data_IF_977167825069
#
_entry.id   IF_977167825069
#
_cell.length_a   1.000
_cell.length_b   1.000
_cell.length_c   1.000
_cell.angle_alpha   90.00
_cell.angle_beta   90.00
_cell.angle_gamma   90.00
#
_symmetry.space_group_name_H-M   'P 1'
#
loop_
_entity.id
_entity.type
_entity.pdbx_description
1 polymer ?
#
# COMPACT_ATOMS: atom_id res chain seq x y z
N UNK A 1 14.03 16.74 3.83
CA UNK A 1 14.68 15.43 3.07
C UNK A 1 15.48 14.67 4.51
N UNK A 2 16.33 15.14 5.04
CA UNK A 2 17.15 14.74 6.10
C UNK A 2 16.44 13.92 7.16
N UNK A 3 15.86 14.73 8.30
CA UNK A 3 14.80 15.05 8.66
C UNK A 3 14.53 13.39 8.96
N UNK A 4 13.41 13.27 7.50
CA UNK A 4 12.92 11.81 7.43
C UNK A 4 13.57 10.69 7.17
N UNK A 5 15.14 10.72 6.64
CA UNK A 5 15.60 9.67 6.63
C UNK A 5 16.32 9.51 7.94
N UNK A 6 16.84 9.98 8.99
CA UNK A 6 17.03 10.18 10.14
C UNK A 6 15.29 9.26 10.73
N UNK A 7 14.18 9.68 10.77
CA UNK A 7 13.15 9.44 11.52
C UNK A 7 12.81 7.60 10.96
N UNK A 8 12.71 7.22 9.56
CA UNK A 8 12.76 6.09 9.14
C UNK A 8 13.28 5.03 9.88
N UNK A 9 14.19 4.81 10.34
CA UNK A 9 15.05 4.14 11.29
C UNK A 9 14.10 4.18 12.83
N UNK A 10 13.36 5.19 13.56
CA UNK A 10 13.02 5.29 14.59
C UNK A 10 11.64 4.50 14.25
N UNK A 11 10.65 5.06 12.91
CA UNK A 11 9.45 4.43 13.13
C UNK A 11 9.55 2.77 12.71
N UNK A 12 10.79 2.44 12.11
CA UNK A 12 11.02 1.51 11.68
C UNK A 12 11.07 0.51 13.41
N UNK A 13 11.76 1.05 14.14
CA UNK A 13 11.76 0.53 15.58
C UNK A 13 10.65 0.03 16.13
N UNK A 14 9.62 1.70 16.55
CA UNK A 14 8.31 1.55 17.25
C UNK A 14 7.32 0.63 16.29
N UNK A 15 7.65 0.04 15.48
CA UNK A 15 6.53 -0.98 14.24
C UNK A 15 7.29 -2.21 14.76
N UNK A 16 8.44 -2.29 15.57
CA UNK A 16 8.94 -4.17 15.52
C UNK A 16 9.42 -4.18 14.34
N UNK A 17 10.07 -3.60 13.64
CA UNK A 17 11.09 -4.22 13.09
C UNK A 17 10.23 -4.78 11.68
N UNK A 18 9.78 -4.27 11.29
CA UNK A 18 9.21 -4.69 10.10
C UNK A 18 10.01 -5.00 8.53
N UNK A 19 9.99 -5.64 7.97
CA UNK A 19 11.09 -5.88 6.62
C UNK A 19 10.38 -4.73 5.84
N UNK A 20 11.34 -4.08 5.15
CA UNK A 20 11.35 -3.01 4.38
C UNK A 20 11.26 -3.58 2.97
N UNK A 21 9.84 -4.44 2.96
CA UNK A 21 9.56 -4.56 1.63
C UNK A 21 8.13 -3.47 1.34
N UNK A 22 7.64 -3.96 -0.48
CA UNK A 22 6.34 -3.61 -0.65
C UNK A 22 5.83 -4.66 0.30
N UNK A 23 4.60 -3.80 1.16
CA UNK A 23 3.88 -2.87 1.22
C UNK A 23 4.36 -2.04 2.43
N UNK A 24 5.04 -3.07 3.35
CA UNK A 24 5.57 -2.16 4.60
C UNK A 24 7.21 -1.14 4.17
N UNK A 25 7.52 -1.01 3.54
CA UNK A 25 8.44 0.15 2.95
C UNK A 25 7.98 1.29 3.44
N UNK A 26 6.68 1.24 2.36
CA UNK A 26 5.79 2.40 2.14
C UNK A 26 4.94 2.90 3.48
N UNK A 27 4.58 1.92 4.03
CA UNK A 27 4.55 2.05 5.54
C UNK A 27 5.04 3.06 6.54
N UNK A 28 6.24 2.66 6.37
CA UNK A 28 6.98 3.22 7.50
C UNK A 28 8.00 4.50 6.91
N UNK A 29 7.68 4.75 5.31
CA UNK A 29 8.16 5.56 5.07
C UNK A 29 7.21 6.78 5.29
N UNK A 30 6.04 6.60 4.66
CA UNK A 30 5.00 7.67 4.80
C UNK A 30 4.69 8.00 6.42
N UNK A 31 4.93 7.24 7.67
CA UNK A 31 4.77 7.53 8.55
C UNK A 31 5.80 8.37 8.93
N UNK A 32 6.68 8.13 8.40
CA UNK A 32 7.64 8.99 8.99
C UNK A 32 7.97 10.38 8.40
N UNK A 33 7.37 10.33 7.29
CA UNK A 33 7.10 11.62 6.44
C UNK A 33 6.54 12.54 7.06
N UNK A 34 5.22 11.84 7.46
CA UNK A 34 4.07 12.44 8.54
C UNK A 34 4.58 12.81 10.37
N UNK A 35 5.44 12.28 10.26
CA UNK A 35 6.01 12.43 11.81
C UNK A 35 6.77 13.99 11.17
N UNK A 36 7.83 13.81 10.12
CA UNK A 36 8.18 15.28 10.04
C UNK A 36 7.40 16.69 9.69
N UNK A 37 6.61 16.11 9.08
CA UNK A 37 5.57 17.55 8.82
C UNK A 37 4.69 17.71 9.49
N UNK A 38 4.47 16.75 10.14
CA UNK A 38 3.51 17.41 11.51
C UNK A 38 4.30 18.09 13.47
N UNK A 39 5.47 17.68 13.09
CA UNK A 39 6.32 18.39 13.82
C UNK A 39 6.27 17.62 15.27
N UNK A 40 5.28 16.54 15.21
CA UNK A 40 4.97 15.85 16.56
C UNK A 40 4.95 14.40 16.07
N UNK A 41 5.83 13.60 16.61
CA UNK A 41 5.45 11.67 16.37
C UNK A 41 4.31 11.21 16.82
N UNK A 42 3.15 10.83 15.52
CA UNK A 42 2.20 9.96 15.90
C UNK A 42 1.45 10.60 16.09
N UNK A 43 1.22 12.07 15.77
CA UNK A 43 0.35 12.99 16.07
C UNK A 43 -0.93 12.23 15.07
N UNK A 44 -0.12 12.30 13.67
CA UNK A 44 -1.00 11.74 12.50
C UNK A 44 -0.82 10.34 12.38
N UNK A 45 -1.77 9.28 11.80
CA UNK A 45 -1.22 7.88 11.97
C UNK A 45 -2.29 7.10 10.46
N UNK A 46 -1.47 7.04 9.63
CA UNK A 46 -2.02 6.15 8.71
C UNK A 46 -3.06 5.59 8.65
N UNK A 47 -4.09 4.98 7.86
CA UNK A 47 -5.07 3.65 8.17
C UNK A 47 -4.15 2.37 8.26
N UNK A 48 -2.90 2.30 6.92
CA UNK A 48 -2.12 0.87 7.02
C UNK A 48 -1.63 1.08 8.02
N UNK A 49 -0.79 1.82 8.59
CA UNK A 49 0.14 1.95 9.61
C UNK A 49 -1.06 1.33 10.71
N UNK A 50 -2.27 1.59 11.21
CA UNK A 50 -3.12 0.94 12.32
C UNK A 50 -3.01 -0.11 11.66
N UNK A 51 -3.66 -0.52 10.40
CA UNK A 51 -3.16 -2.01 10.49
C UNK A 51 -2.00 -2.55 10.67
N UNK A 52 -0.81 -2.19 10.09
CA UNK A 52 0.00 -2.94 10.78
C UNK A 52 0.61 -3.49 12.89
N UNK A 53 0.37 -2.30 12.93
CA UNK A 53 0.46 -2.57 14.37
C UNK A 53 -0.89 -3.06 14.93
N UNK A 54 -1.79 -3.05 14.29
CA UNK A 54 -3.09 -4.56 14.54
C UNK A 54 -2.41 -5.56 14.26
N UNK A 55 -2.16 -5.95 13.61
CA UNK A 55 -1.35 -7.17 13.01
C UNK A 55 -2.25 -7.57 11.48
N UNK A 56 -2.70 -6.83 10.94
CA UNK A 56 -3.28 -7.41 9.62
C UNK A 56 -1.90 -7.56 8.45
N UNK A 57 -0.93 -7.34 8.57
CA UNK A 57 -0.05 -7.93 8.08
C UNK A 57 1.32 -9.07 8.23
N UNK A 58 0.42 -9.73 9.48
CA UNK A 58 1.12 -10.78 9.98
C UNK A 58 1.95 -10.43 11.29
N UNK A 59 2.40 -11.62 12.08
CA UNK A 59 2.97 -11.13 12.93
C UNK A 59 4.58 -10.59 12.86
N UNK A 60 5.08 -9.38 13.90
CA UNK A 60 6.14 -8.72 13.37
C UNK A 60 7.44 -9.03 14.19
N UNK A 61 8.64 -8.89 13.43
CA UNK A 61 9.37 -9.77 13.73
C UNK A 61 10.54 -9.22 15.28
N UNK A 62 10.04 -7.88 16.00
CA UNK A 62 10.72 -7.06 17.03
C UNK A 62 9.21 -6.90 17.82
N UNK A 63 9.73 -6.25 19.32
CA UNK A 63 8.62 -5.94 19.89
C UNK A 63 8.11 -4.53 19.30
N UNK A 64 6.71 -4.59 19.48
CA UNK A 64 6.39 -2.94 19.00
C UNK A 64 6.15 -2.07 20.34
N UNK A 65 6.20 -0.99 20.06
CA UNK A 65 6.42 -0.06 21.04
C UNK A 65 4.34 0.22 21.23
N UNK A 66 4.10 -0.68 22.69
CA UNK A 66 3.28 -0.31 23.24
C UNK A 66 2.59 1.07 23.29
N UNK A 67 3.23 2.22 23.45
CA UNK A 67 2.65 3.20 23.29
C UNK A 67 2.42 4.08 22.07
N UNK A 68 3.17 3.61 20.77
CA UNK A 68 2.87 3.89 20.04
C UNK A 68 1.75 2.92 19.42
N UNK A 69 1.57 1.90 19.76
CA UNK A 69 0.35 1.04 18.94
C UNK A 69 -1.04 1.25 20.01
N UNK A 70 -0.72 1.63 21.49
CA UNK A 70 -2.25 2.67 21.62
C UNK A 70 -2.44 4.08 20.87
N UNK A 71 -1.58 4.73 20.80
CA UNK A 71 -2.20 5.80 19.85
C UNK A 71 -2.79 5.27 18.91
N UNK A 72 -2.43 4.40 18.42
CA UNK A 72 -2.57 4.22 16.33
C UNK A 72 -4.10 3.18 16.71
N UNK A 73 -3.90 2.29 17.54
CA UNK A 73 -5.62 1.24 17.34
C UNK A 73 -6.48 1.27 19.14
N UNK A 74 -5.72 2.25 19.94
CA UNK A 74 -6.07 2.21 20.97
C UNK A 74 -6.32 1.15 21.98
N UNK A 75 -7.99 0.74 21.86
CA UNK A 75 -8.07 -0.57 22.83
C UNK A 75 -8.40 -1.68 21.83
N UNK A 76 -8.29 -1.47 20.75
CA UNK A 76 -8.62 -2.55 19.53
C UNK A 76 -7.87 -3.79 20.08
N UNK A 77 -8.42 -4.95 19.91
CA UNK A 77 -7.72 -6.19 19.63
C UNK A 77 -6.70 -6.49 18.51
N UNK A 78 -5.87 -6.48 19.43
CA UNK A 78 -4.63 -7.41 17.86
C UNK A 78 -4.56 -8.77 18.04
N UNK A 79 -4.87 -8.60 16.49
CA UNK A 79 -4.59 -10.31 15.94
C UNK A 79 -3.09 -10.60 15.49
N UNK A 80 -3.29 -12.16 16.67
CA UNK A 80 -2.30 -12.62 16.81
C UNK A 80 -2.21 -13.77 15.89
N UNK A 81 -3.63 -14.42 15.59
CA UNK A 81 -3.54 -15.22 14.39
C UNK A 81 -3.22 -14.57 12.92
N UNK A 82 -3.06 -16.30 12.09
CA UNK A 82 -2.64 -15.73 10.29
C UNK A 82 -3.99 -15.64 10.23
N UNK A 83 -3.97 -13.70 9.83
CA UNK A 83 -4.84 -12.85 8.88
C UNK A 83 -5.82 -13.33 8.18
N UNK A 84 -5.28 -14.09 7.22
CA UNK A 84 -6.17 -15.11 6.65
C UNK A 84 -7.32 -15.69 7.01
N UNK A 85 -7.14 -16.23 8.30
CA UNK A 85 -8.28 -17.43 8.73
C UNK A 85 -8.97 -16.15 9.67
N UNK A 86 -9.00 -15.07 9.14
CA UNK A 86 -10.32 -14.53 9.54
C UNK A 86 -11.01 -14.69 8.60
N UNK A 87 -10.69 -14.40 7.23
CA UNK A 87 -11.79 -14.61 5.92
C UNK A 87 -12.33 -15.56 6.36
N UNK A 88 -14.11 -14.81 5.63
CA UNK A 88 -15.31 -16.16 5.22
C UNK A 88 -14.66 -16.61 3.80
N UNK A 89 -15.25 -17.52 3.96
CA UNK A 89 -15.24 -17.82 2.42
C UNK A 89 -16.22 -17.69 1.39
N UNK A 90 -15.61 -16.66 0.09
CA UNK A 90 -16.07 -16.03 -0.31
C UNK A 90 -16.68 -16.63 -1.97
N UNK A 91 -15.79 -17.52 -2.26
CA UNK A 91 -15.83 -17.93 -3.67
C UNK A 91 -17.89 -18.85 -4.33
N UNK A 92 -18.18 -19.56 -3.05
CA UNK A 92 -19.70 -19.98 -3.55
C UNK A 92 -20.66 -18.80 -3.75
N UNK A 93 -20.40 -16.98 -3.20
CA UNK A 93 -21.18 -16.48 -3.23
C UNK A 93 -20.97 -15.63 -4.65
N UNK A 94 -20.06 -15.40 -4.77
CA UNK A 94 -19.29 -15.00 -6.08
C UNK A 94 -19.25 -15.58 -7.02
N UNK A 95 -19.61 -16.97 -7.23
CA UNK A 95 -20.25 -17.37 -8.01
C UNK A 95 -21.60 -17.65 -8.47
N UNK A 96 -22.49 -17.55 -7.25
CA UNK A 96 -23.76 -17.05 -7.27
C UNK A 96 -24.26 -15.59 -8.03
N UNK A 97 -23.21 -14.64 -7.62
CA UNK A 97 -23.57 -13.29 -8.35
C UNK A 97 -22.87 -13.59 -8.97
N UNK A 98 -21.72 -14.06 -9.79
CA UNK A 98 -21.61 -13.77 -11.30
C UNK A 98 -22.97 -14.92 -11.78
N UNK A 99 -23.16 -15.68 -11.57
CA UNK A 99 -24.59 -16.24 -12.51
C UNK A 99 -26.05 -15.36 -12.35
N UNK A 100 -26.15 -14.37 -10.73
CA UNK A 100 -27.36 -14.11 -11.20
C UNK A 100 -26.98 -12.52 -12.10
N UNK A 101 -25.87 -12.38 -12.22
CA UNK A 101 -25.63 -10.97 -13.15
C UNK A 101 -25.29 -11.50 -14.56
N UNK A 102 -25.18 -12.67 -14.72
CA UNK A 102 -24.70 -13.17 -16.26
C UNK A 102 -23.18 -13.00 -16.49
N UNK A 103 -22.46 -12.86 -15.46
CA UNK A 103 -20.94 -12.19 -15.94
C UNK A 103 -20.07 -13.50 -16.13
N UNK A 104 -19.33 -13.88 -16.99
CA UNK A 104 -18.51 -14.88 -17.14
C UNK A 104 -19.72 -16.58 -17.84
N UNK A 105 -18.10 -17.19 -18.03
CA UNK A 105 -18.74 -18.66 -18.72
C UNK A 105 -17.98 -19.40 -17.82
N UNK A 106 -16.43 -19.16 -16.90
CA UNK A 106 -15.99 -19.81 -16.68
C UNK A 106 -15.35 -19.94 -15.08
N UNK A 107 -14.79 -20.21 -14.19
CA UNK A 107 -14.37 -20.37 -12.89
C UNK A 107 -13.05 -18.96 -13.06
N UNK A 108 -12.28 -19.09 -14.25
CA UNK A 108 -11.43 -17.87 -14.32
C UNK A 108 -12.07 -16.41 -14.12
N UNK A 109 -13.47 -16.20 -14.97
CA UNK A 109 -14.24 -15.35 -15.42
C UNK A 109 -14.34 -14.44 -13.42
N UNK A 110 -15.51 -15.72 -12.62
CA UNK A 110 -15.27 -15.87 -11.37
C UNK A 110 -13.89 -14.97 -10.55
N UNK A 111 -12.77 -15.97 -10.99
CA UNK A 111 -11.71 -15.37 -9.78
C UNK A 111 -11.30 -13.71 -10.36
N UNK A 112 -11.52 -13.67 -11.67
CA UNK A 112 -10.95 -12.51 -12.39
C UNK A 112 -12.25 -11.61 -11.94
N UNK A 113 -13.37 -12.03 -11.69
CA UNK A 113 -14.35 -10.82 -10.88
C UNK A 113 -13.76 -10.88 -9.64
N UNK A 114 -13.76 -11.48 -8.92
CA UNK A 114 -13.33 -11.69 -7.35
C UNK A 114 -12.28 -10.40 -7.19
N UNK A 115 -11.03 -10.51 -7.96
CA UNK A 115 -10.12 -10.15 -7.88
C UNK A 115 -10.20 -8.21 -8.65
N UNK A 116 -10.99 -8.09 -8.99
CA UNK A 116 -10.50 -6.95 -10.03
C UNK A 116 -12.42 -6.82 -10.53
N UNK A 117 -13.39 -6.57 -9.20
CA UNK A 117 -14.88 -6.30 -9.52
C UNK A 117 -15.92 -5.36 -10.87
N UNK A 118 -15.09 -4.54 -10.35
CA UNK A 118 -15.22 -3.23 -11.04
C UNK A 118 -14.40 -3.42 -12.76
N UNK A 119 -13.66 -3.55 -12.76
CA UNK A 119 -12.75 -4.09 -14.03
C UNK A 119 -13.35 -5.18 -14.96
N UNK A 120 -13.51 -6.19 -13.88
CA UNK A 120 -13.97 -7.79 -14.78
C UNK A 120 -15.37 -7.80 -15.12
N UNK A 121 -16.48 -6.75 -14.45
CA UNK A 121 -17.53 -6.92 -14.98
C UNK A 121 -17.52 -5.86 -16.37
N UNK A 122 -16.98 -4.77 -16.47
CA UNK A 122 -17.22 -4.13 -17.68
C UNK A 122 -16.21 -4.82 -18.69
N UNK A 123 -14.93 -5.85 -18.65
CA UNK A 123 -14.63 -6.47 -19.75
C UNK A 123 -14.82 -7.31 -19.64
N UNK A 124 -15.71 -8.14 -19.00
CA UNK A 124 -16.43 -9.22 -19.50
C UNK A 124 -18.13 -9.19 -20.19
N UNK A 125 -18.68 -8.31 -19.56
CA UNK A 125 -20.27 -7.79 -20.40
C UNK A 125 -19.25 -7.48 -21.97
N UNK A 126 -18.23 -6.49 -22.15
CA UNK A 126 -17.48 -6.00 -23.48
C UNK A 126 -17.52 -7.16 -24.83
N UNK A 127 -16.35 -8.18 -23.72
CA UNK A 127 -16.24 -9.74 -24.42
C UNK A 127 -17.39 -10.30 -24.87
N UNK A 128 -18.27 -10.58 -23.96
CA UNK A 128 -19.03 -11.67 -24.91
C UNK A 128 -20.51 -10.54 -25.43
N UNK A 129 -20.02 -9.24 -25.98
CA UNK A 129 -20.85 -8.24 -26.87
C UNK A 129 -19.86 -7.65 -27.71
N UNK A 130 -19.05 -8.31 -28.70
CA UNK A 130 -17.59 -7.10 -29.58
C UNK A 130 -18.12 -6.46 -30.31
N UNK A 131 -19.69 -6.30 -30.56
CA UNK A 131 -19.66 -4.99 -31.81
C UNK A 131 -19.68 -3.90 -30.51
N UNK A 132 -19.89 -3.49 -29.57
CA UNK A 132 -20.13 -2.44 -28.83
C UNK A 132 -18.43 -2.04 -28.88
N UNK A 133 -17.36 -1.90 -29.99
CA UNK A 133 -16.58 -1.56 -29.70
C UNK A 133 -15.88 -0.01 -29.04
N UNK A 134 -16.59 0.86 -28.54
CA UNK A 134 -16.64 2.18 -28.13
C UNK A 134 -16.79 2.18 -26.63
N UNK A 135 -17.33 0.90 -26.31
CA UNK A 135 -17.00 0.51 -24.60
C UNK A 135 -16.15 -0.43 -24.17
N UNK A 136 -14.86 -0.63 -25.17
CA UNK A 136 -13.98 -1.34 -24.99
C UNK A 136 -12.90 -0.44 -23.57
N UNK A 137 -12.90 -1.21 -22.14
CA UNK A 137 -12.26 -0.13 -21.36
C UNK A 137 -10.98 -0.10 -21.85
N UNK A 138 -10.28 1.64 -21.91
CA UNK A 138 -9.01 1.65 -22.29
C UNK A 138 -8.10 1.16 -21.62
N UNK A 139 -6.99 0.29 -22.45
CA UNK A 139 -5.80 -0.06 -21.42
C UNK A 139 -5.34 0.80 -20.57
N UNK A 140 -4.86 0.45 -19.47
CA UNK A 140 -4.32 1.34 -17.99
C UNK A 140 -3.32 1.94 -18.82
N UNK A 141 -3.31 3.56 -19.02
CA UNK A 141 -2.21 4.42 -19.04
C UNK A 141 -1.10 3.62 -19.25
N UNK A 142 -0.44 3.59 -19.68
CA UNK A 142 0.91 2.69 -19.81
C UNK A 142 1.34 3.95 -18.72
N UNK A 143 2.95 3.71 -17.34
CA UNK A 143 3.16 4.79 -16.81
C UNK A 143 4.17 5.37 -17.73
N UNK A 144 3.49 6.98 -17.62
CA UNK A 144 3.87 8.15 -18.84
C UNK A 144 5.00 7.85 -18.51
N UNK A 145 5.99 7.70 -20.31
CA UNK A 145 7.23 7.81 -20.26
C UNK A 145 7.71 8.54 -19.47
N UNK A 146 8.98 8.29 -18.65
CA UNK A 146 9.04 9.21 -17.64
C UNK A 146 10.04 10.28 -18.41
N UNK A 147 9.66 12.03 -18.57
CA UNK A 147 10.21 12.84 -19.18
C UNK A 147 11.65 12.30 -19.54
N UNK A 148 12.18 12.52 -20.88
CA UNK A 148 13.64 12.70 -20.83
C UNK A 148 14.46 13.02 -19.38
N UNK A 149 15.31 12.36 -18.96
CA UNK A 149 15.78 12.96 -18.16
C UNK A 149 16.81 14.23 -18.52
N UNK A 150 16.73 15.23 -18.37
CA UNK A 150 17.47 16.35 -19.26
C UNK A 150 18.97 15.91 -18.14
N UNK A 151 19.44 15.86 -19.06
CA UNK A 151 21.36 14.63 -19.13
C UNK A 151 21.92 16.73 -19.58
N UNK A 152 21.52 17.85 -19.09
CA UNK A 152 22.89 18.61 -18.88
C UNK A 152 23.91 18.58 -18.08
N UNK A 153 24.42 18.91 -18.14
CA UNK A 153 25.72 18.57 -17.23
C UNK A 153 25.21 19.23 -16.20
N UNK A 154 25.38 18.04 -14.95
CA UNK A 154 24.86 18.48 -13.63
C UNK A 154 26.41 19.59 -12.70
N UNK A 155 26.58 20.57 -12.58
CA UNK A 155 27.33 21.29 -12.01
C UNK A 155 26.70 20.93 -10.50
N UNK A 156 27.88 20.24 -9.99
CA UNK A 156 28.07 20.31 -8.41
C UNK A 156 28.80 20.99 -7.92
N UNK A 157 27.91 22.19 -7.48
CA UNK A 157 27.98 23.06 -6.82
C UNK A 157 28.87 22.51 -5.19
N UNK A 158 30.11 22.02 -5.77
CA UNK A 158 31.19 21.19 -4.36
C UNK A 158 31.60 23.05 -3.85
N UNK A 159 30.37 23.46 -2.68
CA UNK A 159 30.82 24.45 -1.70
C UNK A 159 32.11 23.88 -0.92
N UNK A 160 32.92 24.20 -1.15
CA UNK A 160 34.65 23.94 -0.36
C UNK A 160 33.86 23.81 1.34
N UNK A 161 34.08 22.82 1.69
CA UNK A 161 33.99 22.94 3.06
C UNK A 161 35.66 23.09 4.12
N UNK A 162 36.36 23.66 3.58
CA UNK A 162 37.38 23.74 3.70
C UNK A 162 37.89 25.61 4.38
N UNK A 163 37.06 25.72 5.55
CA UNK A 163 36.91 26.94 6.51
C UNK A 163 36.09 26.59 7.83
N UNK A 164 36.87 26.44 9.01
CA UNK A 164 36.09 26.71 10.23
C UNK A 164 37.21 25.64 11.19
N UNK A 165 38.00 25.58 11.23
CA UNK A 165 38.39 25.83 12.31
C UNK A 165 38.12 26.00 13.59
N UNK A 166 37.52 25.46 14.80
CA UNK A 166 37.92 25.69 16.18
C UNK A 166 36.66 24.72 16.86
#
# INVERSE_FOLDING_TARGET
YYAVLEEIPNVRKDFGYPPLVTPTSQIVGSQAVLNVLAGERYKMITKESKGLLRGEYGQLPGEVNEEVRKKAIGNDEVITCRPADLLEPEMDKLRAECKERNLGHCEEDVLSYALFPQVAEKFLNWRDNPHKEEEAPAPAAAPAKAAPANNGPRTLIVEDMTNGVF
#
